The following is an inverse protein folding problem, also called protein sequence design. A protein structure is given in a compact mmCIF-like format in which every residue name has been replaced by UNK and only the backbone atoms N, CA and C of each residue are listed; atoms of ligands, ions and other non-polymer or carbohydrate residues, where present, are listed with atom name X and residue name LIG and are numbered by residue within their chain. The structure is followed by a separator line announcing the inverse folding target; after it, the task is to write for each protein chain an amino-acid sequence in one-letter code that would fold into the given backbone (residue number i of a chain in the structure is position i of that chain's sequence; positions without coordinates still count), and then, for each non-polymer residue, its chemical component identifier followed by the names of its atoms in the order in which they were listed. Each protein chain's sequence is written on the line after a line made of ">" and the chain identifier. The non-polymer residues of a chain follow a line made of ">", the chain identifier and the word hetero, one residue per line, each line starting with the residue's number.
data_IF_981947080072
#
_entry.id   IF_981947080072
#
_cell.length_a   1.000
_cell.length_b   1.000
_cell.length_c   1.000
_cell.angle_alpha   90.00
_cell.angle_beta   90.00
_cell.angle_gamma   90.00
#
_symmetry.space_group_name_H-M   'P 1'
#
loop_
_entity.id
_entity.type
_entity.pdbx_description
1 polymer ?
#
# COMPACT_ATOMS: atom_id res chain seq x y z
N UNK A 1 20.64 -0.72 0.61
CA UNK A 1 20.77 -1.74 0.19
C UNK A 1 21.04 -2.57 1.43
N UNK A 2 20.91 -3.70 2.06
CA UNK A 2 20.97 -4.38 3.49
C UNK A 2 21.39 -5.70 3.47
N UNK A 3 22.43 -6.22 3.28
CA UNK A 3 23.02 -7.64 3.35
C UNK A 3 22.88 -8.55 4.78
N UNK A 4 22.11 -9.39 4.78
CA UNK A 4 22.50 -10.50 5.89
C UNK A 4 22.77 -11.47 5.83
N UNK A 5 24.23 -12.23 6.15
CA UNK A 5 24.80 -11.50 6.79
C UNK A 5 25.47 -10.20 6.48
N UNK A 6 26.00 -9.56 7.19
CA UNK A 6 26.57 -8.13 6.40
C UNK A 6 27.55 -7.87 6.13
N UNK A 7 28.79 -9.34 5.47
CA UNK A 7 30.12 -9.51 4.61
C UNK A 7 30.09 -10.79 4.13
N UNK A 8 28.51 -11.08 3.51
CA UNK A 8 28.68 -12.37 2.41
C UNK A 8 30.01 -12.57 1.72
N UNK A 9 30.24 -13.97 1.32
CA UNK A 9 31.23 -14.32 0.56
C UNK A 9 30.99 -13.73 -0.70
N UNK A 10 32.10 -13.49 -1.55
CA UNK A 10 31.59 -13.22 -3.33
C UNK A 10 32.20 -14.51 -4.01
N UNK A 11 31.65 -14.86 -4.65
CA UNK A 11 30.56 -14.47 -5.93
C UNK A 11 29.02 -15.10 -5.04
N UNK A 12 28.01 -14.21 -5.45
CA UNK A 12 26.55 -15.10 -4.68
C UNK A 12 25.94 -15.44 -5.54
N UNK A 13 25.10 -16.41 -4.88
CA UNK A 13 24.03 -17.43 -6.10
C UNK A 13 23.03 -16.75 -5.24
N UNK A 14 21.94 -16.58 -6.75
CA UNK A 14 20.71 -16.11 -6.22
C UNK A 14 19.94 -16.93 -6.57
N UNK A 15 18.72 -17.26 -5.18
CA UNK A 15 17.46 -18.26 -5.15
C UNK A 15 16.50 -17.91 -5.39
N UNK A 16 16.17 -16.74 -4.74
CA UNK A 16 14.61 -16.31 -5.23
C UNK A 16 14.32 -14.76 -4.27
N UNK A 17 13.72 -14.09 -4.85
CA UNK A 17 13.55 -12.75 -4.45
C UNK A 17 11.75 -12.68 -4.40
N UNK A 18 10.96 -11.82 -3.50
CA UNK A 18 9.85 -11.60 -3.08
C UNK A 18 9.23 -10.40 -2.33
N UNK A 19 8.47 -9.95 -2.38
CA UNK A 19 8.04 -8.82 -1.80
C UNK A 19 7.84 -8.48 -0.20
N UNK A 20 8.43 -7.87 0.74
CA UNK A 20 8.64 -7.60 2.25
C UNK A 20 6.82 -7.03 2.38
N UNK A 21 6.21 -8.16 3.11
CA UNK A 21 4.67 -7.77 3.00
C UNK A 21 3.67 -7.95 1.89
N UNK A 22 2.95 -7.29 2.42
CA UNK A 22 1.44 -6.91 0.65
C UNK A 22 0.82 -5.93 0.42
N UNK A 23 1.71 -4.52 1.36
CA UNK A 23 1.57 -3.42 1.22
C UNK A 23 2.77 -2.55 0.58
N UNK A 24 2.32 -2.07 -0.54
CA UNK A 24 3.00 -0.88 -1.18
C UNK A 24 3.22 0.68 -0.82
N UNK A 25 4.32 1.14 -0.88
CA UNK A 25 4.23 2.45 -0.25
C UNK A 25 3.82 3.55 -1.74
N UNK A 26 2.85 4.19 -1.59
CA UNK A 26 2.17 5.53 -2.22
C UNK A 26 3.20 6.53 -2.27
N UNK A 27 3.39 6.94 -3.31
CA UNK A 27 3.55 8.79 -3.38
C UNK A 27 3.54 9.51 -4.57
N UNK A 28 3.31 10.84 -4.83
CA UNK A 28 2.82 11.31 -5.91
C UNK A 28 1.47 11.35 -6.46
N UNK A 29 0.59 10.70 -5.41
CA UNK A 29 -0.99 9.99 -6.00
C UNK A 29 -1.32 11.30 -6.15
N UNK A 30 -2.09 11.50 -7.50
CA UNK A 30 -3.36 12.52 -8.03
C UNK A 30 -4.34 11.56 -8.40
N UNK A 31 -5.89 12.47 -8.31
CA UNK A 31 -7.32 12.02 -8.47
C UNK A 31 -7.71 12.73 -9.28
N UNK A 32 -7.72 12.68 -11.10
CA UNK A 32 -8.41 13.05 -11.64
C UNK A 32 -9.91 12.52 -12.14
N UNK A 33 -11.01 13.45 -11.98
CA UNK A 33 -12.07 13.13 -12.20
C UNK A 33 -12.46 12.65 -13.85
N UNK A 34 -13.12 12.23 -13.77
CA UNK A 34 -13.98 11.74 -15.15
C UNK A 34 -14.98 12.88 -15.77
N UNK A 35 -14.79 13.95 -16.59
CA UNK A 35 -16.21 14.53 -16.45
C UNK A 35 -17.69 13.83 -16.78
N UNK A 36 -17.29 12.67 -18.29
CA UNK A 36 -18.38 11.71 -18.36
C UNK A 36 -18.58 11.07 -17.40
N UNK A 37 -18.10 10.58 -16.29
CA UNK A 37 -18.07 9.51 -15.55
C UNK A 37 -17.99 10.44 -13.85
N UNK A 38 -18.73 11.13 -13.11
CA UNK A 38 -18.47 11.40 -12.12
C UNK A 38 -18.22 10.52 -10.44
N UNK A 39 -18.24 9.90 -10.64
CA UNK A 39 -17.85 8.52 -9.53
C UNK A 39 -16.73 8.00 -10.24
N UNK A 40 -15.87 8.33 -11.32
CA UNK A 40 -14.62 7.61 -11.26
C UNK A 40 -13.88 8.47 -11.84
N UNK A 41 -12.58 8.43 -11.22
CA UNK A 41 -11.46 8.82 -11.32
C UNK A 41 -10.15 7.98 -12.20
N UNK A 42 -9.07 9.24 -12.39
CA UNK A 42 -8.10 7.93 -12.98
C UNK A 42 -7.29 8.32 -11.71
N UNK A 43 -6.84 7.39 -11.33
CA UNK A 43 -5.74 7.35 -10.16
C UNK A 43 -4.31 7.34 -10.96
N UNK A 44 -3.00 8.31 -10.29
CA UNK A 44 -1.94 8.29 -10.98
C UNK A 44 -1.20 8.06 -9.82
N UNK A 45 -0.55 7.27 -9.20
CA UNK A 45 0.71 7.14 -7.80
C UNK A 45 1.97 6.18 -8.67
N UNK A 46 3.33 6.57 -8.11
CA UNK A 46 4.15 5.85 -8.40
C UNK A 46 4.06 5.03 -6.47
N UNK A 47 4.14 3.36 -6.78
CA UNK A 47 4.12 2.18 -5.97
C UNK A 47 5.42 1.65 -5.93
N UNK A 48 5.82 2.11 -4.41
CA UNK A 48 7.21 1.41 -3.90
C UNK A 48 6.84 0.44 -3.04
N UNK A 49 7.42 -1.17 -3.41
CA UNK A 49 7.53 -2.06 -3.45
C UNK A 49 8.69 -2.60 -2.43
N UNK A 50 8.83 -3.15 -1.30
CA UNK A 50 10.28 -3.35 -0.42
C UNK A 50 10.47 -4.54 -0.77
N UNK A 51 11.49 -5.27 -0.90
CA UNK A 51 11.37 -6.25 -1.55
C UNK A 51 13.01 -7.46 -0.71
N UNK A 52 13.04 -8.49 -0.81
CA UNK A 52 13.60 -9.04 0.27
C UNK A 52 14.45 -10.42 -1.18
N UNK A 53 15.76 -10.22 -1.44
CA UNK A 53 16.32 -11.28 -2.24
C UNK A 53 16.94 -12.31 -1.56
N UNK A 54 16.85 -13.66 -1.91
CA UNK A 54 17.42 -14.86 -1.04
C UNK A 54 18.69 -15.28 -2.14
N UNK A 55 19.68 -15.29 -1.03
CA UNK A 55 21.06 -15.99 -1.92
C UNK A 55 21.62 -16.84 -1.36
N UNK A 56 22.47 -17.36 -2.22
CA UNK A 56 24.03 -18.22 -1.23
C UNK A 56 25.11 -17.91 -1.56
N UNK A 57 26.20 -17.53 -0.51
CA UNK A 57 27.34 -17.25 -0.74
C UNK A 57 28.47 -18.26 -1.04
N UNK A 58 29.72 -17.86 -1.59
CA UNK A 58 30.64 -18.99 -2.17
C UNK A 58 31.10 -19.60 -1.19
N UNK A 59 30.67 -19.73 0.43
CA UNK A 59 30.78 -20.95 1.48
C UNK A 59 29.48 -21.59 1.85
N UNK A 60 28.20 -21.36 0.79
CA UNK A 60 27.35 -21.87 0.94
C UNK A 60 26.20 -21.47 2.12
N UNK A 61 26.89 -20.46 2.52
CA UNK A 61 25.63 -19.54 3.78
C UNK A 61 24.89 -18.87 2.90
N UNK A 62 23.63 -19.61 3.42
CA UNK A 62 22.65 -18.52 3.30
C UNK A 62 22.25 -17.22 3.72
N UNK A 63 21.67 -16.06 2.83
CA UNK A 63 21.93 -14.98 2.92
C UNK A 63 20.88 -14.04 2.75
N UNK A 64 20.22 -12.85 2.93
CA UNK A 64 19.06 -12.51 2.52
C UNK A 64 19.32 -11.02 2.30
N UNK A 65 18.77 -10.24 1.10
CA UNK A 65 19.79 -8.71 1.02
C UNK A 65 17.68 -7.81 0.72
N UNK A 66 18.10 -6.63 1.41
CA UNK A 66 16.67 -6.03 0.94
C UNK A 66 16.81 -4.97 -0.04
N UNK A 67 16.49 -4.57 -0.90
CA UNK A 67 15.79 -3.56 -1.41
C UNK A 67 14.19 -3.25 -1.55
N UNK A 68 14.06 -2.33 -2.79
CA UNK A 68 12.89 -2.12 -3.44
C UNK A 68 13.55 -1.47 -4.78
N UNK A 69 11.84 -1.79 -5.11
CA UNK A 69 11.65 -1.16 -6.79
C UNK A 69 10.18 -0.34 -6.94
N UNK A 70 10.00 0.86 -7.62
CA UNK A 70 9.33 1.66 -7.52
C UNK A 70 8.60 1.28 -8.97
N UNK A 71 6.86 1.26 -9.66
CA UNK A 71 6.16 1.37 -10.49
C UNK A 71 5.21 2.11 -10.77
N UNK A 72 5.54 3.10 -11.79
CA UNK A 72 4.45 4.33 -11.71
C UNK A 72 2.74 3.39 -12.63
N UNK A 73 1.98 4.11 -12.04
CA UNK A 73 0.90 3.37 -11.74
C UNK A 73 -0.06 4.44 -12.39
N UNK A 74 -1.18 4.38 -12.95
CA UNK A 74 -2.54 4.61 -13.88
C UNK A 74 -3.32 3.81 -14.33
N UNK A 75 -4.56 3.92 -13.12
CA UNK A 75 -5.84 3.31 -13.65
C UNK A 75 -7.21 4.43 -13.33
N UNK A 76 -8.06 3.59 -13.67
CA UNK A 76 -9.51 4.45 -13.47
C UNK A 76 -10.18 3.68 -12.46
N UNK A 77 -10.72 3.79 -11.89
CA UNK A 77 -11.43 3.25 -10.56
C UNK A 77 -12.17 4.32 -10.05
N UNK A 78 -13.47 3.45 -8.97
CA UNK A 78 -14.54 4.20 -8.49
C UNK A 78 -14.27 5.18 -7.20
N UNK A 79 -14.16 6.47 -7.62
CA UNK A 79 -13.76 7.36 -6.51
C UNK A 79 -14.94 8.04 -5.62
N UNK A 80 -15.24 8.04 -4.48
CA UNK A 80 -16.71 7.88 -3.46
C UNK A 80 -16.74 9.63 -3.44
N UNK A 81 -18.36 10.40 -3.58
CA UNK A 81 -18.24 11.59 -3.11
C UNK A 81 -17.82 12.25 -1.97
N UNK A 82 -17.30 13.34 -2.11
CA UNK A 82 -16.52 14.37 -0.85
C UNK A 82 -18.05 13.99 0.61
N UNK A 83 -17.20 13.25 1.79
CA UNK A 83 -17.50 13.22 2.85
C UNK A 83 -17.14 13.73 4.14
N UNK A 84 -17.31 13.86 5.03
CA UNK A 84 -16.75 14.39 6.52
C UNK A 84 -16.07 12.92 6.69
N UNK A 85 -16.17 11.47 6.66
CA UNK A 85 -14.84 10.87 6.66
C UNK A 85 -14.13 10.54 5.22
N UNK A 86 -12.71 11.17 5.35
CA UNK A 86 -11.65 10.96 4.21
C UNK A 86 -11.76 9.97 3.60
N UNK A 87 -11.83 9.18 2.36
CA UNK A 87 -11.33 7.85 1.50
C UNK A 87 -9.57 8.52 1.71
N UNK A 88 -9.29 6.84 1.70
CA UNK A 88 -7.72 6.93 1.32
C UNK A 88 -7.58 5.68 0.49
N UNK A 89 -5.97 6.05 -0.99
CA UNK A 89 -6.06 4.95 -1.64
C UNK A 89 -4.76 4.54 -1.16
N UNK A 90 -5.21 2.81 -1.19
CA UNK A 90 -3.69 2.19 -0.60
C UNK A 90 -3.62 1.52 -1.77
N UNK A 91 -2.36 0.28 -1.87
CA UNK A 91 -2.25 -0.74 -2.59
C UNK A 91 -1.82 -1.99 -1.91
N UNK A 92 -2.18 -2.92 -2.89
CA UNK A 92 -2.10 -4.35 -2.12
C UNK A 92 -0.74 -5.02 -3.07
N UNK A 93 0.56 -4.92 -3.21
CA UNK A 93 1.50 -5.84 -3.77
C UNK A 93 1.93 -7.42 -3.43
N UNK A 94 2.13 -7.63 -4.37
CA UNK A 94 3.00 -8.86 -4.31
C UNK A 94 4.35 -9.03 -5.64
N UNK A 95 5.33 -9.46 -5.40
CA UNK A 95 6.39 -9.87 -6.21
C UNK A 95 6.91 -11.06 -5.65
N UNK A 96 7.52 -11.60 -6.92
CA UNK A 96 7.89 -13.09 -7.00
C UNK A 96 8.52 -12.95 -8.00
N UNK A 97 10.24 -13.55 -7.84
CA UNK A 97 11.37 -13.37 -8.67
C UNK A 97 11.46 -14.87 -8.39
N UNK A 98 11.54 -16.11 -9.45
CA UNK A 98 12.45 -17.39 -9.53
C UNK A 98 13.47 -16.86 -9.71
N UNK A 99 13.89 -16.48 -10.63
CA UNK A 99 15.19 -16.38 -11.24
C UNK A 99 15.68 -14.89 -11.23
N UNK A 100 16.96 -15.05 -11.60
CA UNK A 100 17.79 -14.25 -10.89
C UNK A 100 19.35 -14.09 -11.21
N UNK A 101 20.17 -13.54 -11.42
CA UNK A 101 21.68 -13.44 -12.29
C UNK A 101 22.55 -12.42 -11.16
N UNK A 102 23.73 -12.70 -10.13
CA UNK A 102 24.43 -12.16 -9.62
C UNK A 102 25.49 -11.18 -10.59
N UNK A 103 25.36 -9.82 -10.70
CA UNK A 103 26.45 -9.13 -11.26
C UNK A 103 27.76 -8.93 -10.59
N UNK A 104 28.92 -8.44 -11.11
CA UNK A 104 30.18 -8.07 -10.10
C UNK A 104 30.19 -7.08 -9.19
N UNK A 105 28.87 -6.19 -9.27
CA UNK A 105 29.11 -4.89 -8.54
C UNK A 105 27.54 -5.08 -7.31
N UNK A 106 27.45 -5.80 -6.69
CA UNK A 106 27.11 -6.24 -5.55
C UNK A 106 24.96 -6.06 -6.11
N UNK A 107 25.16 -6.43 -7.53
CA UNK A 107 23.67 -6.46 -7.98
C UNK A 107 23.43 -7.57 -8.21
N UNK A 108 21.40 -7.39 -8.03
CA UNK A 108 20.82 -8.61 -8.73
C UNK A 108 20.31 -8.48 -9.96
N UNK A 109 19.99 -8.71 -10.85
CA UNK A 109 19.48 -8.82 -11.77
C UNK A 109 18.39 -9.75 -11.81
N UNK A 110 17.02 -9.69 -11.61
CA UNK A 110 16.04 -10.33 -11.84
C UNK A 110 14.80 -10.35 -12.63
N UNK A 111 14.30 -11.59 -12.84
CA UNK A 111 12.81 -11.62 -13.73
C UNK A 111 11.76 -11.77 -12.86
N UNK A 112 10.72 -10.83 -12.31
CA UNK A 112 10.38 -10.95 -11.77
C UNK A 112 8.41 -10.92 -12.44
N UNK A 113 7.49 -11.65 -11.43
CA UNK A 113 6.28 -11.47 -12.09
C UNK A 113 5.73 -10.45 -10.48
N UNK A 114 5.26 -9.39 -10.92
CA UNK A 114 4.75 -8.18 -9.95
C UNK A 114 2.78 -7.68 -10.43
N UNK A 115 2.39 -7.73 -9.05
CA UNK A 115 0.78 -7.56 -9.20
C UNK A 115 0.57 -6.47 -8.43
N UNK A 116 -0.35 -5.73 -8.53
CA UNK A 116 -0.38 -4.48 -7.73
C UNK A 116 -2.24 -3.93 -7.72
N UNK A 117 -2.59 -4.21 -6.92
CA UNK A 117 -4.06 -3.69 -6.64
C UNK A 117 -4.17 -2.25 -6.06
N UNK A 118 -4.91 -1.55 -6.39
CA UNK A 118 -5.31 -0.63 -5.87
C UNK A 118 -6.64 -0.44 -5.20
N UNK A 119 -6.83 0.33 -4.18
CA UNK A 119 -8.17 -0.02 -3.46
C UNK A 119 -8.24 1.82 -2.96
N UNK A 120 -9.74 1.51 -3.28
CA UNK A 120 -9.94 3.15 -2.32
C UNK A 120 -10.82 2.56 -1.19
N UNK A 121 -10.28 2.87 0.02
CA UNK A 121 -10.52 2.45 1.30
C UNK A 121 -11.32 3.89 2.74
N UNK A 122 -11.97 3.53 3.41
CA UNK A 122 -12.71 4.35 4.21
C UNK A 122 -12.97 3.81 5.56
N UNK A 123 -12.68 4.50 6.49
CA UNK A 123 -12.42 3.89 8.19
C UNK A 123 -14.20 4.17 8.19
N UNK A 124 -14.44 3.11 8.77
CA UNK A 124 -16.38 2.83 9.23
C UNK A 124 -16.49 2.86 10.13
N UNK A 125 -17.27 3.24 11.11
CA UNK A 125 -17.55 2.47 12.80
C UNK A 125 -18.60 1.69 12.58
N UNK A 126 -18.56 0.52 13.17
CA UNK A 126 -19.73 -0.16 13.05
C UNK A 126 -20.15 -0.58 14.50
N UNK A 127 -21.46 -0.64 14.82
CA UNK A 127 -21.94 -0.88 15.41
C UNK A 127 -22.59 -2.31 15.82
N UNK A 128 -22.01 -3.04 16.21
CA UNK A 128 -22.10 -4.55 16.52
C UNK A 128 -23.16 -4.93 17.71
N UNK A 129 -24.22 -5.34 17.39
CA UNK A 129 -25.25 -6.33 18.69
C UNK A 129 -24.41 -6.64 19.75
N UNK A 130 -24.12 -6.53 20.92
CA UNK A 130 -23.20 -7.31 22.10
C UNK A 130 -24.09 -7.94 23.14
N UNK A 131 -24.36 -8.81 23.42
CA UNK A 131 -25.26 -9.44 24.80
C UNK A 131 -24.18 -8.82 26.01
N UNK A 132 -24.08 -8.14 26.38
CA UNK A 132 -23.67 -7.32 27.84
C UNK A 132 -23.94 -5.87 28.31
N UNK A 133 -23.75 -5.71 29.13
CA UNK A 133 -24.16 -4.67 29.93
C UNK A 133 -23.18 -3.48 29.07
N UNK A 134 -23.48 -2.48 28.68
CA UNK A 134 -22.94 -0.82 28.27
C UNK A 134 -23.51 -0.01 28.69
N UNK A 135 -22.70 0.46 29.49
CA UNK A 135 -22.98 1.76 30.17
C UNK A 135 -22.57 2.70 29.21
N UNK A 136 -23.14 3.63 28.45
CA UNK A 136 -23.13 4.51 27.50
C UNK A 136 -22.60 5.54 28.06
N UNK A 137 -21.47 6.72 27.62
CA UNK A 137 -21.13 7.36 28.25
C UNK A 137 -22.31 8.70 27.88
N UNK A 138 -22.25 9.56 29.31
CA UNK A 138 -23.45 10.44 29.23
C UNK A 138 -22.84 11.82 27.61
N UNK A 139 -23.35 12.24 27.02
CA UNK A 139 -23.00 13.10 25.88
C UNK A 139 -23.12 14.56 26.56
N UNK A 140 -21.80 14.67 26.46
CA UNK A 140 -21.52 15.96 26.69
C UNK A 140 -21.86 16.99 25.65
N UNK A 141 -22.76 18.23 25.87
CA UNK A 141 -23.03 19.25 25.34
C UNK A 141 -21.72 19.89 24.24
N UNK A 142 -21.29 20.04 23.20
CA UNK A 142 -20.11 20.58 22.33
C UNK A 142 -20.60 22.11 22.54
N UNK A 143 -19.91 22.99 23.00
CA UNK A 143 -19.94 24.34 23.26
C UNK A 143 -19.14 24.99 22.14
N UNK A 144 -18.04 24.46 20.92
CA UNK A 144 -17.46 25.19 20.55
C UNK A 144 -18.38 25.58 19.23
N UNK A 145 -18.20 26.98 18.63
CA UNK A 145 -18.66 27.27 17.12
C UNK A 145 -17.73 26.25 16.67
N UNK A 146 -18.81 25.61 15.20
CA UNK A 146 -18.57 24.41 14.51
C UNK A 146 -18.47 25.26 13.11
N UNK A 147 -16.76 24.88 12.45
CA UNK A 147 -17.14 25.81 10.71
C UNK A 147 -17.91 25.64 10.41
N UNK A 148 -18.79 26.44 9.71
CA UNK A 148 -19.81 26.73 9.03
C UNK A 148 -19.47 25.59 7.47
N UNK A 149 -20.70 25.12 7.22
CA UNK A 149 -20.34 24.14 6.04
C UNK A 149 -19.73 22.61 6.65
N UNK A 150 -19.85 22.46 7.96
CA UNK A 150 -18.87 21.18 8.24
C UNK A 150 -20.08 19.80 8.26
N UNK A 151 -21.50 20.47 8.86
CA UNK A 151 -22.65 19.48 8.76
C UNK A 151 -23.41 19.40 7.60
N UNK A 152 -22.62 19.91 6.10
CA UNK A 152 -23.65 20.04 4.86
C UNK A 152 -22.75 19.09 4.52
N UNK A 153 -21.87 18.39 4.55
CA UNK A 153 -21.37 17.12 4.01
C UNK A 153 -22.01 15.80 4.61
N UNK A 154 -22.16 14.91 4.25
CA UNK A 154 -22.81 13.45 4.68
C UNK A 154 -21.18 12.96 5.32
N UNK A 155 -21.74 12.38 6.03
CA UNK A 155 -20.53 11.27 6.83
C UNK A 155 -20.14 10.21 5.88
N UNK A 156 -20.51 9.68 5.70
CA UNK A 156 -20.46 8.74 4.60
C UNK A 156 -21.21 8.93 2.92
N UNK A 157 -20.50 8.72 2.43
CA UNK A 157 -20.62 8.79 0.90
C UNK A 157 -22.05 8.17 0.70
N UNK A 158 -23.10 8.90 -0.13
CA UNK A 158 -24.19 8.22 -0.56
C UNK A 158 -24.63 7.31 -0.88
N UNK A 159 -24.87 5.95 -0.38
CA UNK A 159 -25.44 5.12 -1.77
C UNK A 159 -26.71 5.09 -2.39
N UNK A 160 -26.33 5.77 -3.64
CA UNK A 160 -27.41 5.49 -4.97
C UNK A 160 -27.08 4.60 -5.77
#
# INVERSE_FOLDING_TARGET
>A
TGFNPANPVYPLTFLSARSIGNEGVLTNVTVDRLPDRERFGRVQATVTVPMEVIYTDANGVRGTATSSVSFDVGIVMYIPEPSIIPYKINSVVSIVAPEGIYTDTATFTVSCCVTIIMKVVMTVELLLPSYGYATLPQCQEYTQEVCSGFFDLPIYPGNT
#
